data_IF_538913533898
#
_entry.id   IF_538913533898
#
_cell.length_a   1.000
_cell.length_b   1.000
_cell.length_c   1.000
_cell.angle_alpha   90.00
_cell.angle_beta   90.00
_cell.angle_gamma   90.00
#
_symmetry.space_group_name_H-M   'P 1'
#
loop_
_entity.id
_entity.type
_entity.pdbx_description
1 polymer ?
#
# COMPACT_ATOMS: atom_id res chain seq x y z
N UNK A 1 4.45 52.32 36.26
CA UNK A 1 4.70 51.64 35.05
C UNK A 1 3.38 51.34 34.54
N UNK A 2 3.23 52.33 33.32
CA UNK A 2 2.22 53.22 32.67
C UNK A 2 1.80 51.94 31.79
N UNK A 3 0.93 51.83 31.37
CA UNK A 3 -0.12 50.69 30.70
C UNK A 3 0.40 50.45 29.21
N UNK A 4 0.51 51.66 28.63
CA UNK A 4 1.42 51.13 27.08
C UNK A 4 2.26 50.78 27.07
N UNK A 5 2.90 50.33 28.18
CA UNK A 5 4.11 49.11 28.58
C UNK A 5 4.15 47.61 28.31
N UNK A 6 2.72 47.64 28.94
CA UNK A 6 2.26 46.33 28.53
C UNK A 6 1.41 45.75 27.36
N UNK A 7 0.96 46.56 27.13
CA UNK A 7 0.53 46.15 25.19
C UNK A 7 1.78 45.96 24.46
N UNK A 8 2.96 46.63 24.03
CA UNK A 8 3.99 46.58 23.39
C UNK A 8 4.86 45.64 23.74
N UNK A 9 4.61 44.40 24.91
CA UNK A 9 4.93 43.04 25.46
C UNK A 9 4.43 41.77 25.14
N UNK A 10 2.78 42.36 24.80
CA UNK A 10 2.42 41.06 24.27
C UNK A 10 1.95 40.73 23.06
N UNK A 11 2.24 42.24 22.12
CA UNK A 11 2.76 41.79 20.58
C UNK A 11 3.38 41.50 19.67
N UNK A 12 4.17 40.98 20.88
CA UNK A 12 5.80 40.43 19.66
C UNK A 12 5.65 39.16 20.27
N UNK A 13 4.58 38.51 20.89
CA UNK A 13 4.35 36.65 21.19
C UNK A 13 3.67 35.97 20.50
N UNK A 14 3.20 36.58 19.15
CA UNK A 14 2.15 36.38 18.43
C UNK A 14 2.86 36.12 17.13
N UNK A 15 4.27 35.38 16.46
CA UNK A 15 4.35 35.41 15.28
C UNK A 15 5.47 34.27 15.00
N UNK A 16 5.03 33.14 15.98
CA UNK A 16 5.88 31.82 15.75
C UNK A 16 5.07 30.86 16.02
N UNK A 17 4.01 30.65 14.65
CA UNK A 17 2.83 29.47 13.94
C UNK A 17 3.98 28.98 13.02
N UNK A 18 5.01 27.79 13.64
CA UNK A 18 5.13 26.54 12.96
C UNK A 18 4.77 26.51 11.12
N UNK A 19 5.18 26.32 10.44
CA UNK A 19 4.89 25.64 9.07
C UNK A 19 5.18 24.31 9.24
N UNK A 20 3.86 23.77 9.46
CA UNK A 20 3.89 22.34 9.20
C UNK A 20 4.76 21.84 8.38
N UNK A 21 5.38 21.76 7.81
CA UNK A 21 5.64 20.72 6.09
C UNK A 21 5.11 19.77 6.29
N UNK A 22 3.86 19.27 5.72
CA UNK A 22 3.69 18.28 5.51
C UNK A 22 4.23 17.56 4.64
N UNK A 23 5.60 16.62 5.71
CA UNK A 23 6.53 15.78 5.19
C UNK A 23 5.59 14.30 4.56
N UNK A 24 5.56 14.27 3.32
CA UNK A 24 4.56 12.76 2.66
C UNK A 24 6.05 12.41 3.24
N UNK A 25 5.67 11.24 4.02
CA UNK A 25 6.46 10.07 4.18
C UNK A 25 6.85 9.36 2.26
N UNK A 26 7.64 10.00 1.48
CA UNK A 26 8.16 9.26 0.84
C UNK A 26 8.05 8.05 1.59
N UNK A 27 7.63 7.11 1.11
CA UNK A 27 7.66 5.39 1.62
C UNK A 27 9.02 5.01 0.41
N UNK A 28 10.62 4.57 1.05
CA UNK A 28 11.54 3.88 0.43
C UNK A 28 11.27 3.52 -0.87
N UNK A 29 10.81 3.61 -2.20
CA UNK A 29 11.04 3.03 -3.58
C UNK A 29 11.95 2.03 -3.36
N UNK A 30 11.20 0.96 -3.61
CA UNK A 30 11.99 0.06 -3.54
C UNK A 30 13.27 -0.04 -4.54
N UNK A 31 14.47 -1.08 -4.25
CA UNK A 31 15.81 -0.70 -5.26
C UNK A 31 15.46 -0.99 -6.46
N UNK A 32 15.14 -0.59 -7.74
CA UNK A 32 15.02 -0.70 -8.77
C UNK A 32 16.42 -1.98 -8.95
N UNK A 33 15.99 -3.09 -9.29
CA UNK A 33 16.76 -4.15 -9.54
C UNK A 33 16.49 -6.00 -9.67
N UNK A 34 15.42 -6.06 -8.62
CA UNK A 34 15.31 -7.17 -8.41
C UNK A 34 13.78 -7.38 -8.69
N UNK A 35 13.56 -8.53 -9.94
CA UNK A 35 12.35 -8.59 -10.96
C UNK A 35 12.21 -10.08 -9.85
N UNK A 36 11.44 -9.84 -9.32
CA UNK A 36 10.69 -11.27 -8.48
C UNK A 36 9.52 -12.47 -10.42
N UNK A 37 10.42 -13.41 -10.31
CA UNK A 37 9.76 -14.01 -11.38
C UNK A 37 8.28 -14.40 -11.36
N UNK A 38 7.68 -13.66 -12.11
CA UNK A 38 5.76 -14.33 -12.12
C UNK A 38 5.07 -13.32 -11.24
N UNK A 39 5.68 -12.14 -10.36
CA UNK A 39 5.19 -10.70 -10.32
C UNK A 39 5.02 -10.02 -11.50
N UNK A 40 3.70 -9.29 -11.65
CA UNK A 40 3.38 -8.40 -12.86
C UNK A 40 3.06 -9.07 -14.51
N UNK A 41 3.81 -10.67 -14.28
CA UNK A 41 3.42 -11.06 -15.52
C UNK A 41 2.22 -11.55 -15.36
N UNK A 42 1.43 -11.51 -17.14
CA UNK A 42 -0.14 -11.70 -17.36
C UNK A 42 -0.35 -12.83 -17.10
N UNK A 43 0.49 -14.28 -17.04
CA UNK A 43 0.30 -15.18 -16.29
C UNK A 43 1.40 -16.24 -15.70
N UNK A 44 2.01 -15.94 -14.74
CA UNK A 44 2.99 -16.69 -13.96
C UNK A 44 3.41 -17.61 -14.43
N UNK A 45 4.63 -17.80 -14.56
CA UNK A 45 5.19 -19.18 -15.29
C UNK A 45 4.63 -20.12 -13.94
N UNK A 46 4.32 -21.45 -14.50
CA UNK A 46 4.08 -22.21 -13.87
C UNK A 46 2.31 -22.51 -12.94
N UNK A 47 1.85 -21.11 -12.23
CA UNK A 47 0.98 -20.73 -11.53
C UNK A 47 -0.50 -21.34 -12.57
N UNK A 48 -1.37 -22.15 -11.57
CA UNK A 48 -2.54 -22.26 -12.06
C UNK A 48 -3.44 -21.94 -11.63
N UNK A 49 -4.34 -20.94 -12.23
CA UNK A 49 -5.65 -20.26 -12.24
C UNK A 49 -6.23 -20.85 -10.95
N UNK A 50 -6.48 -20.20 -9.92
CA UNK A 50 -7.40 -21.05 -8.52
C UNK A 50 -8.56 -20.16 -8.10
N UNK A 51 -8.93 -19.41 -8.82
CA UNK A 51 -10.63 -18.45 -8.83
C UNK A 51 -11.54 -19.56 -9.22
N UNK A 52 -12.39 -19.61 -8.28
CA UNK A 52 -13.76 -20.56 -8.48
C UNK A 52 -14.72 -18.92 -9.28
N UNK A 53 -14.27 -18.29 -9.53
CA UNK A 53 -15.18 -16.67 -10.00
C UNK A 53 -15.08 -16.30 -11.39
N UNK A 54 -15.88 -16.77 -12.12
CA UNK A 54 -15.46 -16.02 -13.45
C UNK A 54 -15.01 -14.71 -14.11
N UNK A 55 -15.29 -13.94 -12.80
CA UNK A 55 -14.80 -12.50 -13.04
C UNK A 55 -13.32 -12.31 -12.90
N UNK A 56 -12.71 -12.70 -11.80
CA UNK A 56 -11.20 -12.75 -11.80
C UNK A 56 -10.18 -14.25 -12.21
N UNK A 57 -8.86 -13.72 -12.66
CA UNK A 57 -7.80 -15.00 -12.57
C UNK A 57 -7.07 -14.32 -11.26
N UNK A 58 -6.37 -15.99 -10.57
CA UNK A 58 -5.92 -15.56 -9.51
C UNK A 58 -4.49 -16.86 -9.52
N UNK A 59 -3.55 -16.50 -9.05
CA UNK A 59 -2.17 -17.12 -9.47
C UNK A 59 -1.67 -16.46 -8.09
N UNK A 60 -1.60 -17.91 -6.90
CA UNK A 60 -0.56 -18.08 -6.38
C UNK A 60 0.71 -18.51 -6.48
N UNK A 61 2.05 -18.18 -6.16
CA UNK A 61 3.16 -18.73 -6.26
C UNK A 61 3.89 -18.25 -5.18
N UNK A 62 5.09 -18.89 -4.63
CA UNK A 62 6.19 -18.88 -4.41
C UNK A 62 7.27 -17.94 -4.72
N UNK A 63 8.08 -17.34 -3.78
CA UNK A 63 9.36 -16.97 -4.00
C UNK A 63 10.47 -16.38 -2.72
N UNK A 64 11.02 -17.00 -2.45
CA UNK A 64 12.26 -16.77 -1.81
C UNK A 64 11.55 -16.95 -0.06
N UNK A 65 10.64 -17.99 -0.30
CA UNK A 65 9.85 -18.07 0.99
C UNK A 65 8.59 -17.14 1.24
N UNK A 66 8.70 -16.55 0.69
CA UNK A 66 7.19 -15.48 0.77
C UNK A 66 5.92 -15.92 -0.51
N UNK A 67 5.47 -15.87 0.05
CA UNK A 67 3.89 -16.26 -1.08
C UNK A 67 3.02 -15.25 -1.28
N UNK A 68 2.70 -14.86 -2.87
CA UNK A 68 2.48 -13.86 -3.49
C UNK A 68 1.43 -14.56 -3.80
N UNK A 69 -0.26 -13.34 -3.76
CA UNK A 69 -1.53 -13.59 -4.62
C UNK A 69 -1.65 -12.71 -5.75
N UNK A 70 -1.30 -12.46 -6.94
CA UNK A 70 -1.94 -11.89 -8.06
C UNK A 70 -3.36 -12.13 -8.70
N UNK A 71 -3.95 -11.01 -9.01
CA UNK A 71 -5.37 -11.42 -8.96
C UNK A 71 -4.91 -10.38 -10.07
N UNK A 72 -5.78 -10.90 -11.59
CA UNK A 72 -5.67 -10.55 -12.52
C UNK A 72 -7.57 -10.13 -13.11
N UNK A 73 -7.44 -9.75 -14.04
CA UNK A 73 -8.96 -9.73 -14.52
C UNK A 73 -9.03 -10.58 -15.72
N UNK A 74 -10.00 -11.21 -16.33
CA UNK A 74 -10.88 -12.40 -17.44
C UNK A 74 -9.60 -12.50 -18.16
N UNK A 75 -8.87 -10.99 -18.70
CA UNK A 75 -8.42 -10.66 -20.25
C UNK A 75 -7.16 -10.82 -19.66
N UNK A 76 -6.52 -11.41 -18.81
CA UNK A 76 -4.75 -11.33 -17.93
C UNK A 76 -4.12 -9.82 -17.44
N UNK A 77 -4.98 -8.85 -17.36
CA UNK A 77 -4.39 -7.50 -17.30
C UNK A 77 -4.52 -7.94 -15.65
N UNK A 78 -2.83 -7.76 -15.06
CA UNK A 78 -2.76 -7.69 -13.40
C UNK A 78 -3.61 -6.15 -12.30
N UNK A 79 -4.53 -6.62 -11.84
CA UNK A 79 -5.36 -5.73 -11.25
C UNK A 79 -4.61 -4.83 -9.84
N UNK A 80 -4.22 -6.66 -9.06
CA UNK A 80 -3.24 -6.23 -7.83
C UNK A 80 -2.38 -7.29 -7.29
N UNK A 81 -1.68 -7.45 -6.69
CA UNK A 81 -1.27 -8.58 -5.88
C UNK A 81 -1.21 -8.47 -4.46
N UNK A 82 -0.50 -9.50 -3.34
CA UNK A 82 -0.61 -9.11 -1.72
C UNK A 82 0.34 -10.25 -1.91
N UNK A 83 1.54 -10.24 -0.39
CA UNK A 83 1.89 -10.58 0.08
C UNK A 83 1.33 -11.28 1.00
N UNK A 84 1.04 -12.79 1.65
CA UNK A 84 0.29 -12.98 1.97
C UNK A 84 1.52 -14.22 3.31
N UNK A 85 1.55 -14.08 4.21
CA UNK A 85 2.30 -14.83 5.27
C UNK A 85 1.57 -15.03 6.84
N UNK A 86 1.91 -15.90 7.33
CA UNK A 86 1.19 -16.50 9.08
C UNK A 86 1.03 -14.88 9.51
N UNK A 87 0.12 -14.70 9.96
CA UNK A 87 -0.30 -13.64 10.52
C UNK A 87 -0.71 -11.85 9.80
N UNK A 88 0.09 -11.83 8.88
CA UNK A 88 -0.35 -10.50 8.08
C UNK A 88 -0.40 -10.76 6.58
N UNK A 89 -0.81 -10.03 6.07
CA UNK A 89 -1.03 -9.45 4.47
C UNK A 89 -0.75 -8.42 4.48
N UNK A 90 -0.63 -8.19 3.00
CA UNK A 90 0.13 -6.71 2.42
C UNK A 90 -0.44 -6.79 1.42
N UNK A 91 -1.16 -5.69 0.58
CA UNK A 91 -1.60 -5.34 -0.95
C UNK A 91 0.12 -4.42 -1.45
N UNK A 92 0.46 -5.10 -2.53
CA UNK A 92 1.48 -4.37 -2.94
C UNK A 92 1.34 -3.47 -3.87
N UNK A 93 1.84 -2.16 -4.34
CA UNK A 93 1.58 -1.29 -5.32
C UNK A 93 1.71 -1.65 -6.91
N UNK A 94 0.80 -2.44 -7.29
CA UNK A 94 1.15 -2.88 -8.38
C UNK A 94 -0.08 -3.51 -9.34
N UNK A 95 -0.03 -3.27 -10.71
CA UNK A 95 -1.03 -3.37 -11.18
C UNK A 95 -2.11 -2.36 -11.22
N UNK A 96 -3.57 -2.39 -12.23
CA UNK A 96 -4.18 -0.87 -12.52
C UNK A 96 -5.11 -0.51 -11.26
N UNK A 97 -5.13 -1.04 -9.49
CA UNK A 97 -5.51 -1.01 -9.05
C UNK A 97 -4.71 -0.70 -7.62
N UNK A 98 -2.94 -0.36 -8.11
CA UNK A 98 -2.53 0.13 -7.41
C UNK A 98 -3.08 1.55 -6.88
N UNK A 99 -3.03 1.59 -5.72
CA UNK A 99 -3.50 2.54 -4.69
C UNK A 99 -4.95 2.61 -4.22
N UNK A 100 -5.66 1.87 -5.01
CA UNK A 100 -6.60 1.15 -4.10
C UNK A 100 -7.19 0.28 -2.93
N UNK A 101 -7.77 0.84 -2.18
CA UNK A 101 -7.65 -0.10 -0.95
C UNK A 101 -8.04 -1.39 -0.66
N UNK A 102 -7.82 -2.50 -0.75
CA UNK A 102 -7.93 -3.89 -0.32
C UNK A 102 -8.14 -4.40 0.94
N UNK A 103 -9.56 -4.92 1.31
CA UNK A 103 -10.17 -5.29 2.69
C UNK A 103 -9.70 -6.46 2.63
N UNK A 104 -9.20 -6.54 3.83
CA UNK A 104 -9.13 -7.93 4.69
C UNK A 104 -9.55 -7.99 5.50
N UNK A 105 -11.12 -9.11 5.18
CA UNK A 105 -11.90 -9.87 6.20
C UNK A 105 -11.32 -11.10 7.06
N UNK A 106 -11.37 -10.81 8.29
CA UNK A 106 -10.88 -11.54 9.05
C UNK A 106 -12.33 -12.44 9.61
N UNK A 107 -12.25 -13.81 8.87
CA UNK A 107 -13.40 -14.67 9.52
C UNK A 107 -13.45 -15.10 10.50
N UNK A 108 -12.10 -15.30 11.14
CA UNK A 108 -12.90 -15.36 13.04
C UNK A 108 -13.02 -14.46 13.71
N UNK A 109 -12.69 -13.07 12.94
CA UNK A 109 -13.24 -11.83 14.00
C UNK A 109 -15.05 -12.07 13.51
N UNK A 110 -16.09 -12.64 14.48
CA UNK A 110 -17.28 -12.26 14.18
C UNK A 110 -17.64 -10.56 14.45
N UNK A 111 -18.49 -10.07 13.86
CA UNK A 111 -19.21 -8.70 14.59
C UNK A 111 -19.70 -8.71 15.79
#
# INVERSE_FOLDING_TARGET
MDSTSRHLLCAAMLAAVTTAACATAAEPMPPVGQVIQGLGERIPAGAKNISLSPHFKVYKFERDGVTYVQINSPQDEVLTALIVTPGAQQQLPIGSAAGTPVIFVDPQKRP
#
